data_IF_800382724859
#
_entry.id   IF_800382724859
#
_cell.length_a   1.000
_cell.length_b   1.000
_cell.length_c   1.000
_cell.angle_alpha   90.00
_cell.angle_beta   90.00
_cell.angle_gamma   90.00
#
_symmetry.space_group_name_H-M   'P 1'
#
loop_
_entity.id
_entity.type
_entity.pdbx_description
1 polymer ?
#
# COMPACT_ATOMS: atom_id res chain seq x y z
N UNK A 1 16.16 15.42 -14.33
CA UNK A 1 17.18 15.64 -15.13
C UNK A 1 16.73 15.91 -16.73
N UNK A 2 17.45 17.13 -17.13
CA UNK A 2 17.11 17.64 -18.59
C UNK A 2 18.07 17.48 -19.23
N UNK A 3 17.73 16.66 -20.26
CA UNK A 3 18.56 16.39 -21.45
C UNK A 3 17.52 16.80 -22.68
N UNK A 4 18.21 17.80 -23.12
CA UNK A 4 17.69 18.75 -24.53
C UNK A 4 15.73 19.64 -23.89
N UNK A 5 16.07 19.64 -23.06
CA UNK A 5 14.72 20.49 -22.59
C UNK A 5 13.51 19.71 -22.03
N UNK A 6 13.35 18.17 -22.39
CA UNK A 6 12.36 17.38 -22.43
C UNK A 6 12.04 17.11 -20.90
N UNK A 7 10.95 17.42 -19.91
CA UNK A 7 10.87 16.68 -18.63
C UNK A 7 10.38 15.54 -19.00
N UNK A 8 11.62 14.75 -18.90
CA UNK A 8 11.71 13.33 -18.44
C UNK A 8 10.92 12.57 -17.23
N UNK A 9 9.77 11.88 -17.61
CA UNK A 9 8.92 12.01 -16.29
C UNK A 9 9.57 11.01 -15.74
N UNK A 10 9.26 10.95 -14.39
CA UNK A 10 10.00 9.97 -13.26
C UNK A 10 8.97 8.70 -13.45
N UNK A 11 9.93 7.88 -13.50
CA UNK A 11 8.94 5.98 -12.87
C UNK A 11 9.00 5.75 -12.21
N UNK A 12 7.69 5.82 -11.88
CA UNK A 12 6.90 5.39 -10.27
C UNK A 12 6.51 3.73 -10.22
N UNK A 13 7.24 3.11 -9.21
CA UNK A 13 6.78 1.73 -9.47
C UNK A 13 5.73 1.96 -7.69
N UNK A 14 4.73 1.11 -7.92
CA UNK A 14 4.19 0.32 -6.93
C UNK A 14 3.38 -0.99 -6.85
N UNK A 15 3.49 -2.22 -5.85
CA UNK A 15 2.37 -3.05 -5.80
C UNK A 15 1.55 -3.11 -4.56
N UNK A 16 0.53 -3.99 -5.39
CA UNK A 16 -0.30 -3.91 -3.90
C UNK A 16 -0.05 -5.62 -3.61
N UNK A 17 -0.23 -6.43 -2.59
CA UNK A 17 -0.10 -7.97 -2.25
C UNK A 17 -1.38 -8.52 -2.20
N UNK A 18 -2.35 -8.93 -3.03
CA UNK A 18 -3.45 -9.56 -2.94
C UNK A 18 -3.70 -10.57 -1.37
N UNK A 19 -3.96 -10.04 -0.78
CA UNK A 19 -4.06 -10.56 0.44
C UNK A 19 -5.59 -10.54 0.73
N UNK A 20 -6.88 -10.29 0.25
CA UNK A 20 -7.98 -10.94 0.38
C UNK A 20 -8.66 -9.42 -0.19
N UNK A 21 -10.29 -9.46 0.60
CA UNK A 21 -10.70 -7.96 0.30
C UNK A 21 -9.80 -6.48 0.62
N UNK A 22 -10.31 -5.79 -0.31
CA UNK A 22 -9.50 -3.86 0.10
C UNK A 22 -10.63 -3.43 0.52
N UNK A 23 -9.62 -2.63 1.50
CA UNK A 23 -10.42 -1.82 2.50
C UNK A 23 -10.23 -0.41 2.50
N UNK A 24 -11.10 0.50 3.26
CA UNK A 24 -10.36 2.08 3.03
C UNK A 24 -9.32 2.45 3.07
N UNK A 25 -8.71 1.32 4.48
CA UNK A 25 -7.28 1.95 4.65
C UNK A 25 -6.00 1.39 3.75
N UNK A 26 -6.18 0.39 2.70
CA UNK A 26 -5.76 0.34 1.27
C UNK A 26 -6.29 1.82 0.50
N UNK A 27 -7.32 2.11 -0.05
CA UNK A 27 -7.75 3.01 -0.82
C UNK A 27 -6.72 4.44 -0.24
N UNK A 28 -7.33 4.66 0.79
CA UNK A 28 -6.34 6.26 1.21
C UNK A 28 -4.54 5.71 1.83
N UNK A 29 -4.47 4.72 1.77
CA UNK A 29 -2.89 4.30 2.39
C UNK A 29 -2.31 4.12 1.02
N UNK A 30 -2.54 3.36 0.07
CA UNK A 30 -1.65 3.53 -1.20
C UNK A 30 -2.43 4.05 -2.50
N UNK A 31 -3.71 3.16 -2.93
CA UNK A 31 -4.42 3.29 -4.10
C UNK A 31 -4.57 4.43 -4.45
N UNK A 32 -5.67 5.38 -3.90
CA UNK A 32 -5.93 6.82 -4.15
C UNK A 32 -4.28 7.55 -4.79
N UNK A 33 -2.88 7.35 -4.11
CA UNK A 33 -1.79 8.20 -4.79
C UNK A 33 -1.74 7.37 -6.19
N UNK A 34 -1.55 6.47 -6.63
CA UNK A 34 -1.44 5.54 -7.83
C UNK A 34 -2.15 6.21 -8.84
N UNK A 35 -3.84 6.53 -8.57
CA UNK A 35 -3.88 7.06 -9.44
C UNK A 35 -4.00 8.42 -9.54
N UNK A 36 -3.69 9.20 -8.61
CA UNK A 36 -2.76 10.72 -8.59
C UNK A 36 -1.68 10.63 -9.27
N UNK A 37 -0.71 9.03 -9.10
CA UNK A 37 1.04 9.69 -10.01
C UNK A 37 0.35 9.50 -11.13
N UNK A 38 -0.79 8.48 -12.28
CA UNK A 38 -0.72 8.25 -13.65
C UNK A 38 -1.01 8.88 -14.29
N UNK A 39 -1.41 10.51 -13.55
CA UNK A 39 -1.60 12.25 -14.61
C UNK A 39 -0.61 12.52 -14.67
N UNK A 40 0.74 12.17 -13.78
CA UNK A 40 1.56 13.17 -14.00
C UNK A 40 3.06 12.61 -13.67
N UNK A 41 3.08 11.16 -14.06
CA UNK A 41 4.25 10.30 -14.14
C UNK A 41 3.94 9.27 -14.77
N UNK A 42 5.21 8.31 -15.28
CA UNK A 42 5.48 7.09 -15.86
C UNK A 42 4.74 6.11 -14.55
N UNK A 43 3.50 5.95 -14.65
CA UNK A 43 3.67 5.08 -13.16
C UNK A 43 3.25 3.42 -14.18
N UNK A 44 4.15 2.65 -13.21
CA UNK A 44 4.51 1.26 -13.00
C UNK A 44 3.44 0.31 -11.68
N UNK A 45 2.50 -0.72 -11.75
CA UNK A 45 1.67 -0.61 -10.86
C UNK A 45 1.13 -1.80 -10.66
N UNK A 46 1.68 -3.24 -9.70
CA UNK A 46 1.49 -4.20 -10.14
C UNK A 46 1.14 -4.95 -9.28
N UNK A 47 -0.15 -6.03 -9.14
CA UNK A 47 -0.25 -7.44 -8.11
C UNK A 47 0.83 -8.21 -8.02
N UNK A 48 1.21 -8.16 -6.54
CA UNK A 48 2.54 -8.73 -6.35
C UNK A 48 1.72 -10.33 -5.87
N UNK A 49 1.27 -11.05 -6.47
CA UNK A 49 1.08 -12.46 -6.25
C UNK A 49 1.69 -13.20 -5.79
N UNK A 50 3.58 -13.27 -6.39
CA UNK A 50 4.56 -13.99 -5.65
C UNK A 50 4.71 -13.75 -4.64
N UNK A 51 4.94 -12.45 -4.15
CA UNK A 51 4.61 -12.43 -2.29
C UNK A 51 3.78 -12.60 -1.74
N UNK A 52 2.46 -12.96 -2.17
CA UNK A 52 1.24 -13.32 -1.84
C UNK A 52 1.82 -14.55 -0.96
N UNK A 53 2.29 -15.56 -1.71
CA UNK A 53 2.64 -17.14 -1.62
C UNK A 53 3.44 -16.93 -0.32
N UNK A 54 3.90 -15.96 0.31
CA UNK A 54 4.79 -15.59 1.50
C UNK A 54 3.73 -15.96 3.18
N UNK A 55 2.17 -15.87 2.20
CA UNK A 55 0.84 -16.02 3.66
C UNK A 55 -0.45 -16.75 3.50
N UNK A 56 -0.29 -17.02 1.51
CA UNK A 56 -1.87 -17.52 1.07
C UNK A 56 -0.91 -18.59 0.18
N UNK A 57 -1.38 -20.23 1.08
CA UNK A 57 -0.88 -21.38 0.50
C UNK A 57 -2.04 -21.93 -0.64
N UNK A 58 -3.12 -20.93 -0.80
CA UNK A 58 -4.41 -21.91 -1.32
C UNK A 58 -4.62 -21.37 -2.58
N UNK A 59 -4.44 -22.06 -3.82
CA UNK A 59 -4.52 -21.50 -5.17
C UNK A 59 -5.67 -20.74 -5.50
N UNK A 60 -6.70 -21.76 -5.14
CA UNK A 60 -8.39 -20.86 -5.49
C UNK A 60 -8.40 -19.14 -4.86
N UNK A 61 -8.02 -19.50 -3.61
CA UNK A 61 -7.92 -18.10 -2.84
C UNK A 61 -7.13 -16.95 -3.40
N UNK A 62 -5.35 -17.60 -3.61
CA UNK A 62 -5.10 -16.45 -4.54
C UNK A 62 -5.20 -16.13 -5.82
N UNK A 63 -5.83 -17.18 -6.66
CA UNK A 63 -6.28 -16.42 -7.62
C UNK A 63 -7.20 -15.66 -7.47
N UNK A 64 -8.30 -15.94 -6.90
CA UNK A 64 -9.49 -14.98 -6.50
C UNK A 64 -9.53 -13.88 -6.20
N UNK A 65 -8.38 -13.54 -5.11
CA UNK A 65 -7.83 -12.32 -4.36
C UNK A 65 -6.85 -11.34 -5.74
N UNK A 66 -6.20 -12.35 -6.68
CA UNK A 66 -5.68 -11.35 -7.67
C UNK A 66 -6.28 -10.96 -8.66
N UNK A 67 -7.14 -11.88 -9.13
CA UNK A 67 -8.19 -10.85 -9.86
C UNK A 67 -9.12 -10.02 -9.62
N UNK A 68 -9.44 -10.27 -7.90
CA UNK A 68 -10.19 -9.11 -7.59
C UNK A 68 -9.52 -7.88 -7.34
N UNK A 69 -8.00 -7.76 -7.18
CA UNK A 69 -7.32 -6.68 -6.59
C UNK A 69 -7.13 -5.55 -7.71
N UNK A 70 -7.38 -6.27 -8.82
CA UNK A 70 -7.02 -5.80 -10.37
C UNK A 70 -8.56 -4.95 -10.55
N UNK A 71 -9.94 -5.91 -10.72
CA UNK A 71 -11.02 -4.90 -10.72
C UNK A 71 -10.76 -3.85 -10.24
N UNK A 72 -10.32 -3.50 -8.48
CA UNK A 72 -10.84 -3.04 -7.93
C UNK A 72 -9.86 -1.70 -8.07
N UNK A 73 -8.81 -2.04 -8.59
CA UNK A 73 -7.77 -0.99 -8.99
C UNK A 73 -8.14 -0.18 -10.19
N UNK A 74 -9.00 -1.38 -11.14
CA UNK A 74 -9.65 -0.53 -12.20
C UNK A 74 -11.20 0.59 -11.72
N UNK A 75 -11.65 0.23 -10.92
CA UNK A 75 -12.90 0.52 -10.61
C UNK A 75 -12.52 1.91 -9.68
N UNK A 76 -11.47 1.72 -8.97
CA UNK A 76 -11.04 3.14 -8.51
C UNK A 76 -10.68 4.18 -9.20
N UNK A 77 -10.28 4.08 -10.48
CA UNK A 77 -10.02 5.29 -11.39
C UNK A 77 -8.17 4.88 -11.98
N UNK A 78 -7.63 3.52 -11.48
CA UNK A 78 -6.47 3.08 -12.55
C UNK A 78 -7.27 3.35 -14.14
N UNK A 79 -6.40 3.74 -14.64
CA UNK A 79 -6.44 3.79 -16.07
C UNK A 79 -5.29 2.72 -16.77
N UNK A 80 -5.35 1.89 -17.43
CA UNK A 80 -5.01 0.69 -17.94
C UNK A 80 -4.04 1.68 -19.22
N UNK A 81 -4.71 2.68 -20.13
CA UNK A 81 -4.22 3.65 -21.13
C UNK A 81 -3.49 4.19 -20.67
N UNK A 82 -3.20 4.74 -19.27
CA UNK A 82 -2.30 5.75 -18.58
C UNK A 82 -1.23 4.81 -18.11
N UNK A 83 -1.43 3.99 -17.21
CA UNK A 83 -0.55 2.79 -16.26
C UNK A 83 0.27 1.87 -16.71
N UNK A 84 1.17 1.10 -16.87
CA UNK A 84 1.28 -0.17 -16.81
C UNK A 84 0.95 -0.94 -15.66
N UNK A 85 0.15 -1.62 -15.89
CA UNK A 85 -0.67 -2.25 -15.16
C UNK A 85 -0.65 -3.99 -15.47
N UNK A 86 0.17 -4.66 -14.78
CA UNK A 86 0.12 -6.62 -14.49
C UNK A 86 -0.18 -6.70 -13.71
N UNK A 87 0.17 -8.41 -13.20
CA UNK A 87 0.34 -9.89 -12.40
C UNK A 87 1.96 -9.86 -12.63
N UNK A 88 2.40 -9.56 -11.00
CA UNK A 88 3.87 -9.69 -11.13
C UNK A 88 3.96 -11.53 -11.77
N UNK A 89 3.20 -12.55 -11.71
CA UNK A 89 4.02 -13.70 -11.52
C UNK A 89 3.13 -14.07 -13.45
N UNK A 90 3.25 -13.12 -13.99
CA UNK A 90 2.80 -12.98 -15.52
C UNK A 90 4.28 -12.54 -16.35
N UNK A 91 4.99 -12.26 -15.47
CA UNK A 91 6.56 -11.47 -16.08
C UNK A 91 7.55 -12.95 -15.16
N UNK A 92 8.30 -14.19 -16.02
CA UNK A 92 8.75 -14.68 -15.71
C UNK A 92 10.41 -14.06 -15.21
N UNK A 93 10.66 -13.15 -16.25
CA UNK A 93 12.34 -12.44 -15.66
C UNK A 93 12.27 -12.02 -14.38
N UNK A 94 10.59 -11.92 -13.54
CA UNK A 94 11.31 -10.97 -11.65
C UNK A 94 11.93 -12.39 -11.35
N UNK A 95 11.15 -13.58 -11.51
CA UNK A 95 12.00 -15.06 -10.73
C UNK A 95 13.29 -15.08 -10.84
N UNK A 96 13.53 -14.87 -12.56
CA UNK A 96 14.98 -14.65 -13.45
C UNK A 96 15.85 -13.99 -12.25
N UNK A 97 15.45 -12.80 -12.74
CA UNK A 97 16.38 -11.38 -11.81
C UNK A 97 16.73 -11.66 -10.15
N UNK A 98 15.89 -12.01 -9.79
CA UNK A 98 15.87 -12.78 -8.11
C UNK A 98 16.68 -14.11 -7.94
N UNK A 99 16.77 -14.57 -8.95
CA UNK A 99 18.16 -15.65 -8.89
C UNK A 99 19.51 -14.87 -9.00
N UNK A 100 19.38 -14.08 -10.25
CA UNK A 100 20.36 -13.33 -10.57
C UNK A 100 21.32 -12.56 -9.62
N UNK A 101 20.35 -12.09 -8.81
CA UNK A 101 20.16 -11.19 -7.85
C UNK A 101 20.40 -11.52 -6.35
N UNK A 102 20.33 -12.76 -5.98
CA UNK A 102 20.18 -13.75 -4.87
C UNK A 102 21.79 -13.90 -4.83
N UNK A 103 22.72 -14.18 -6.03
CA UNK A 103 24.08 -14.69 -6.34
C UNK A 103 24.95 -13.34 -5.97
N UNK A 104 24.42 -12.41 -5.84
CA UNK A 104 25.34 -11.27 -5.59
C UNK A 104 24.80 -10.50 -4.04
N UNK A 105 23.74 -11.27 -3.65
CA UNK A 105 23.28 -10.72 -2.08
C UNK A 105 23.86 -11.14 -1.16
N UNK A 106 24.78 -10.55 -0.07
CA UNK A 106 25.04 -11.43 0.79
C UNK A 106 24.28 -11.22 1.92
N UNK A 107 24.05 -12.53 2.27
CA UNK A 107 23.60 -13.29 3.52
C UNK A 107 23.32 -12.03 4.78
N UNK A 108 24.06 -11.96 5.17
CA UNK A 108 24.18 -10.95 6.65
C UNK A 108 23.61 -9.55 6.10
N UNK A 109 23.18 -9.44 4.62
CA UNK A 109 22.19 -7.85 4.42
C UNK A 109 20.71 -8.51 4.80
N UNK A 110 20.57 -9.87 4.68
CA UNK A 110 19.19 -10.09 4.66
C UNK A 110 18.74 -10.43 6.43
N UNK A 111 19.60 -11.18 7.27
CA UNK A 111 19.47 -11.38 8.62
C UNK A 111 19.32 -9.78 8.92
N UNK A 112 20.38 -8.76 8.42
CA UNK A 112 19.70 -7.45 8.87
C UNK A 112 18.24 -7.00 8.60
N UNK A 113 17.68 -7.97 7.80
CA UNK A 113 15.97 -7.30 7.99
C UNK A 113 15.05 -7.72 9.19
N UNK A 114 14.90 -6.51 9.56
CA UNK A 114 13.85 -6.81 10.34
C UNK A 114 12.59 -7.14 10.38
N UNK A 115 12.00 -7.17 8.99
CA UNK A 115 10.85 -8.04 8.65
C UNK A 115 10.94 -9.39 8.67
N UNK A 116 11.45 -9.77 8.65
CA UNK A 116 11.96 -11.44 8.43
C UNK A 116 11.17 -11.42 10.02
N UNK A 117 12.21 -10.71 11.04
CA UNK A 117 12.23 -11.24 11.98
C UNK A 117 11.33 -11.02 12.68
N UNK A 118 10.57 -9.64 12.37
CA UNK A 118 9.27 -9.61 12.65
C UNK A 118 7.92 -10.79 12.35
N UNK A 119 7.86 -10.63 11.15
CA UNK A 119 7.15 -12.01 10.39
C UNK A 119 7.05 -13.10 11.55
N UNK A 120 8.43 -13.59 11.90
CA UNK A 120 8.66 -15.05 12.39
C UNK A 120 8.06 -14.43 13.97
N UNK A 121 7.77 -13.16 14.84
CA UNK A 121 7.35 -13.24 15.72
C UNK A 121 6.01 -12.91 15.82
N UNK A 122 5.14 -13.01 14.33
CA UNK A 122 4.11 -12.87 13.98
C UNK A 122 3.40 -13.99 13.65
N UNK A 123 4.25 -15.28 14.68
CA UNK A 123 4.35 -16.74 14.10
C UNK A 123 3.97 -17.39 12.51
N UNK A 124 4.01 -16.46 11.34
CA UNK A 124 4.66 -16.88 10.61
C UNK A 124 5.60 -18.06 10.33
N UNK A 125 5.60 -19.27 9.82
CA UNK A 125 6.59 -20.25 9.80
C UNK A 125 7.39 -19.75 8.70
N UNK A 126 8.62 -20.23 9.62
CA UNK A 126 10.38 -19.55 8.64
C UNK A 126 10.89 -20.52 7.12
N UNK A 127 10.65 -19.83 6.25
CA UNK A 127 11.15 -20.53 4.93
C UNK A 127 12.01 -19.86 4.24
N UNK A 128 12.51 -20.15 3.05
CA UNK A 128 13.41 -19.51 2.50
C UNK A 128 12.48 -18.43 1.32
N UNK A 129 11.31 -18.17 1.26
CA UNK A 129 10.69 -17.30 0.79
C UNK A 129 10.60 -16.45 1.33
N UNK A 130 10.44 -16.56 2.54
CA UNK A 130 10.07 -15.37 3.87
C UNK A 130 11.56 -15.04 4.11
N UNK A 131 12.28 -15.48 4.16
CA UNK A 131 14.02 -15.11 4.53
C UNK A 131 14.18 -14.12 2.64
N UNK A 132 14.37 -14.70 1.93
CA UNK A 132 14.39 -14.19 0.63
C UNK A 132 13.53 -12.99 -0.03
N UNK A 133 12.28 -12.95 -0.01
CA UNK A 133 11.74 -11.66 -0.01
C UNK A 133 12.01 -10.52 -0.91
N UNK A 134 12.72 -10.08 0.35
CA UNK A 134 13.16 -8.52 -0.17
C UNK A 134 14.24 -8.83 -1.81
N UNK A 135 15.41 -9.39 -1.75
CA UNK A 135 15.46 -10.18 -3.18
C UNK A 135 14.41 -9.88 -4.47
N UNK A 136 13.67 -10.58 -4.10
CA UNK A 136 12.35 -10.49 -5.08
C UNK A 136 11.54 -8.94 -5.14
N UNK A 137 11.61 -8.21 -4.10
CA UNK A 137 10.78 -7.29 -3.98
C UNK A 137 11.52 -6.19 -4.87
N UNK A 138 13.71 -6.52 -4.97
CA UNK A 138 14.69 -5.67 -5.78
C UNK A 138 14.22 -5.87 -6.75
N UNK A 139 13.94 -7.00 -7.16
CA UNK A 139 13.53 -7.63 -8.55
C UNK A 139 12.21 -6.86 -9.07
N UNK A 140 11.10 -6.94 -8.55
CA UNK A 140 10.58 -5.93 -9.01
C UNK A 140 10.55 -4.83 -9.38
N UNK A 141 11.69 -3.80 -8.54
CA UNK A 141 12.01 -2.50 -8.35
C UNK A 141 12.90 -2.06 -9.81
N UNK A 142 14.17 -2.80 -9.23
CA UNK A 142 15.12 -2.47 -10.48
C UNK A 142 15.03 -3.16 -12.14
N UNK A 143 14.06 -4.34 -11.87
CA UNK A 143 14.17 -4.82 -13.53
C UNK A 143 13.08 -3.93 -14.10
N UNK A 144 12.11 -2.69 -13.76
CA UNK A 144 11.14 -1.60 -14.25
C UNK A 144 12.32 -0.51 -14.53
N UNK A 145 13.48 -0.48 -13.70
CA UNK A 145 13.77 1.34 -13.81
C UNK A 145 13.24 1.99 -13.04
N UNK A 146 12.71 1.72 -11.87
CA UNK A 146 12.05 2.73 -11.10
C UNK A 146 12.93 3.53 -10.42
N UNK A 147 12.75 4.80 -10.68
CA UNK A 147 13.00 6.28 -9.92
C UNK A 147 12.64 6.76 -8.68
N UNK A 148 11.48 5.95 -8.68
CA UNK A 148 10.61 6.29 -6.76
C UNK A 148 9.84 4.91 -6.92
N UNK A 149 9.57 5.06 -5.50
CA UNK A 149 9.43 3.72 -5.09
C UNK A 149 8.24 4.31 -3.47
N UNK A 150 6.56 4.55 -3.88
CA UNK A 150 5.92 5.29 -2.69
C UNK A 150 6.10 4.02 -1.49
N UNK A 151 6.16 4.29 -0.21
CA UNK A 151 6.10 3.55 0.71
C UNK A 151 6.47 3.57 1.90
N UNK A 152 5.79 3.20 3.05
CA UNK A 152 5.33 2.72 4.08
C UNK A 152 6.94 3.30 4.82
N UNK A 153 6.73 3.63 6.10
CA UNK A 153 7.94 3.76 6.90
C UNK A 153 8.84 2.49 6.94
N UNK A 154 7.73 1.16 7.44
CA UNK A 154 8.01 -0.04 7.51
C UNK A 154 9.12 -0.43 6.51
N UNK A 155 8.89 0.15 5.39
CA UNK A 155 8.97 -1.14 4.09
C UNK A 155 10.74 0.27 3.46
N UNK A 156 10.75 0.72 3.92
CA UNK A 156 12.46 1.97 3.97
C UNK A 156 13.21 0.46 3.62
N UNK A 157 13.80 0.22 4.62
CA UNK A 157 14.59 -0.64 4.47
C UNK A 157 15.31 -1.73 3.32
N UNK A 158 13.70 -2.28 2.75
CA UNK A 158 13.72 -2.94 1.22
C UNK A 158 14.12 -1.92 0.00
N UNK A 159 13.24 -1.21 0.05
CA UNK A 159 14.08 -0.14 -0.97
C UNK A 159 15.57 0.60 -0.84
N UNK A 160 16.30 0.59 0.50
CA UNK A 160 17.86 0.29 0.51
C UNK A 160 18.57 -0.57 0.49
N UNK A 161 18.04 -2.27 0.54
CA UNK A 161 18.24 -3.37 0.20
C UNK A 161 18.67 -3.39 -1.10
N UNK A 162 17.60 -2.69 -1.87
CA UNK A 162 17.29 -2.71 -3.51
C UNK A 162 18.12 -2.10 -4.14
N UNK A 163 18.25 -0.87 -3.19
CA UNK A 163 19.75 0.40 -3.87
C UNK A 163 20.67 -0.64 -3.64
N UNK A 164 21.22 -1.15 -2.31
CA UNK A 164 22.71 -2.20 -2.45
C UNK A 164 22.73 -3.00 -3.44
N UNK A 165 21.74 -3.50 -3.66
CA UNK A 165 21.62 -4.93 -4.77
C UNK A 165 22.24 -4.29 -6.30
N UNK A 166 21.34 -2.82 -6.60
CA UNK A 166 21.90 -2.24 -7.82
C UNK A 166 23.33 -1.78 -7.68
N UNK A 167 23.86 -1.36 -6.82
CA UNK A 167 25.18 -0.80 -6.83
C UNK A 167 26.35 -1.79 -6.89
N UNK A 168 25.58 -2.68 -6.42
CA UNK A 168 26.63 -3.92 -6.14
C UNK A 168 26.84 -4.80 -7.83
N UNK A 169 25.31 -4.67 -8.27
CA UNK A 169 25.12 -5.20 -9.78
C UNK A 169 26.01 -4.13 -10.21
N UNK A 170 25.49 -3.02 -10.85
CA UNK A 170 26.28 -2.08 -11.61
C UNK A 170 28.13 -1.97 -11.42
N UNK A 171 28.76 -2.32 -10.19
CA UNK A 171 29.61 -2.28 -9.96
C UNK A 171 30.48 -3.92 -10.45
N UNK A 172 29.97 -4.64 -10.51
CA UNK A 172 30.66 -5.66 -11.23
C UNK A 172 30.37 -6.18 -12.87
N UNK A 173 29.29 -5.63 -13.05
CA UNK A 173 28.31 -6.18 -14.74
C UNK A 173 28.14 -4.91 -15.27
N UNK A 174 28.70 -3.62 -15.30
CA UNK A 174 28.48 -2.11 -15.47
C UNK A 174 27.11 -1.68 -15.29
N UNK A 175 27.41 -0.43 -15.43
CA UNK A 175 26.29 0.73 -15.36
C UNK A 175 24.79 -0.12 -16.06
N UNK A 176 23.90 -0.36 -15.14
CA UNK A 176 22.94 -1.15 -15.62
C UNK A 176 21.53 -0.90 -15.16
N UNK A 177 21.40 -0.64 -13.45
CA UNK A 177 20.60 -0.40 -12.74
C UNK A 177 19.89 1.24 -12.36
N UNK A 178 18.56 1.93 -12.76
CA UNK A 178 18.73 3.19 -11.85
C UNK A 178 18.72 3.21 -10.09
N UNK A 179 19.36 3.52 -9.64
CA UNK A 179 19.00 3.48 -8.23
C UNK A 179 17.63 4.17 -7.72
N UNK A 180 16.74 3.20 -7.16
CA UNK A 180 15.23 3.86 -6.82
C UNK A 180 15.37 4.92 -5.35
N UNK A 181 14.52 5.38 -5.45
CA UNK A 181 14.68 6.44 -4.00
C UNK A 181 13.25 6.18 -3.16
N UNK A 182 13.67 5.56 -2.29
CA UNK A 182 12.15 5.51 -1.39
C UNK A 182 11.06 6.88 -1.15
N UNK A 183 9.87 7.52 -1.95
CA UNK A 183 8.99 8.45 -1.25
C UNK A 183 7.93 7.76 0.18
N UNK A 184 8.32 8.16 1.01
CA UNK A 184 7.98 8.05 2.51
C UNK A 184 7.34 9.69 2.35
N UNK A 185 5.89 9.38 2.54
CA UNK A 185 4.73 10.42 2.93
C UNK A 185 4.97 11.07 4.86
N UNK A 186 5.25 12.29 4.56
CA UNK A 186 5.23 12.60 5.97
C UNK A 186 4.15 13.06 6.89
N UNK A 187 2.99 12.61 6.37
CA UNK A 187 1.17 12.83 6.52
C UNK A 187 0.56 10.80 5.87
N UNK A 188 1.27 10.11 6.53
CA UNK A 188 1.00 8.80 6.25
C UNK A 188 -0.50 8.85 7.33
N UNK A 189 -1.63 9.34 6.65
CA UNK A 189 -2.70 10.23 7.78
C UNK A 189 -3.30 8.09 8.00
N UNK A 190 -3.36 7.90 9.04
CA UNK A 190 -3.33 6.52 9.87
C UNK A 190 -4.82 6.74 9.51
N UNK A 191 -5.31 5.71 8.95
CA UNK A 191 -6.89 5.28 8.46
C UNK A 191 -7.58 4.54 9.73
N UNK A 192 -8.32 5.13 10.33
CA UNK A 192 -8.89 4.54 11.45
C UNK A 192 -9.62 3.51 11.02
N UNK A 193 -9.66 2.30 11.76
CA UNK A 193 -11.02 1.51 11.84
C UNK A 193 -12.16 1.71 12.83
N UNK A 194 -12.56 0.36 12.51
CA UNK A 194 -14.10 1.02 13.18
C UNK A 194 -14.01 0.72 14.77
N UNK A 195 -12.86 0.39 15.20
CA UNK A 195 -12.43 0.25 16.72
C UNK A 195 -11.72 1.62 16.70
N UNK A 196 -11.04 2.51 16.45
CA UNK A 196 -10.02 3.27 16.63
C UNK A 196 -8.70 3.46 16.42
N UNK A 197 -8.24 1.71 16.42
CA UNK A 197 -6.80 1.50 15.53
C UNK A 197 -6.93 1.47 14.23
N UNK A 198 -5.31 1.81 13.93
CA UNK A 198 -4.97 1.88 12.71
C UNK A 198 -6.22 0.19 11.50
N UNK A 199 -6.53 0.95 10.91
CA UNK A 199 -7.66 -0.05 9.85
C UNK A 199 -6.58 -1.43 9.24
N UNK A 200 -6.89 -2.16 9.59
CA UNK A 200 -6.40 -3.82 9.20
C UNK A 200 -7.36 -5.12 9.54
N UNK A 201 -7.18 -5.76 8.13
CA UNK A 201 -7.47 -7.27 8.61
C UNK A 201 -7.37 -8.14 9.81
N UNK A 202 -5.83 -8.08 10.04
CA UNK A 202 -5.72 -8.58 11.60
C UNK A 202 -6.81 -8.24 12.75
N UNK A 203 -6.95 -7.29 13.06
CA UNK A 203 -7.80 -6.82 14.13
C UNK A 203 -9.52 -6.40 13.47
N UNK A 204 -9.74 -6.97 12.41
CA UNK A 204 -11.14 -7.44 11.97
C UNK A 204 -11.89 -6.39 12.19
N UNK A 205 -11.04 -4.89 11.91
CA UNK A 205 -11.83 -3.69 11.97
C UNK A 205 -11.78 -2.84 11.06
N UNK A 206 -11.59 -3.22 10.06
CA UNK A 206 -11.85 -3.03 8.41
C UNK A 206 -13.26 -2.21 7.79
N UNK A 207 -13.54 -1.69 6.73
CA UNK A 207 -14.47 -1.35 5.84
C UNK A 207 -14.22 -1.39 4.58
N UNK A 208 -15.14 -2.42 3.75
CA UNK A 208 -14.58 -2.65 2.31
C UNK A 208 -14.52 -1.64 2.12
N UNK A 209 -13.77 -1.60 0.44
CA UNK A 209 -14.68 -0.47 -0.47
C UNK A 209 -15.47 -0.55 -0.83
N UNK A 210 -15.76 -2.13 -1.70
CA UNK A 210 -17.23 -2.66 -2.50
C UNK A 210 -17.47 -3.32 -1.37
N UNK A 211 -18.95 -3.66 -1.42
CA UNK A 211 -20.00 -4.75 -0.87
C UNK A 211 -21.31 -3.90 -1.02
N UNK A 212 -22.23 -4.68 -0.47
CA UNK A 212 -23.46 -4.43 -0.64
C UNK A 212 -23.60 -3.02 0.21
N UNK A 213 -24.52 -2.57 -0.13
CA UNK A 213 -24.90 -1.23 0.95
C UNK A 213 -25.15 -1.69 2.07
N UNK A 214 -26.05 -2.50 2.75
CA UNK A 214 -26.59 -3.16 4.15
C UNK A 214 -24.72 -3.19 4.81
N UNK A 215 -23.93 -4.07 3.91
CA UNK A 215 -22.48 -4.48 4.75
C UNK A 215 -21.79 -3.41 5.16
N UNK A 216 -21.90 -2.20 3.90
CA UNK A 216 -21.19 -1.28 4.24
C UNK A 216 -22.24 0.28 5.46
N UNK A 217 -22.87 0.27 5.58
CA UNK A 217 -23.84 0.44 6.62
C UNK A 217 -23.82 -0.50 7.36
N UNK A 218 -23.49 -0.83 7.61
CA UNK A 218 -23.47 -2.22 8.79
C UNK A 218 -21.94 -1.34 9.25
N UNK A 219 -21.13 -1.40 8.77
CA UNK A 219 -19.70 -0.89 9.35
C UNK A 219 -19.86 0.00 9.44
N UNK A 220 -20.06 1.12 9.03
CA UNK A 220 -19.88 2.45 9.29
C UNK A 220 -20.60 3.04 10.36
N UNK A 221 -22.07 2.03 10.85
CA UNK A 221 -23.01 1.97 12.36
C UNK A 221 -22.02 1.59 12.99
N UNK A 222 -20.76 0.85 13.29
CA UNK A 222 -20.57 0.11 14.46
C UNK A 222 -19.11 0.95 14.69
N UNK A 223 -18.72 2.08 13.86
CA UNK A 223 -17.62 2.59 14.26
C UNK A 223 -17.48 3.21 15.66
N UNK A 224 -16.62 3.40 16.64
CA UNK A 224 -16.66 3.84 17.93
C UNK A 224 -16.83 4.90 18.23
N UNK A 225 -17.98 5.43 18.98
CA UNK A 225 -17.95 7.03 19.01
C UNK A 225 -17.98 6.72 20.55
N UNK A 226 -18.20 8.40 21.32
CA UNK A 226 -17.90 8.27 22.92
C UNK A 226 -19.52 8.22 23.19
N UNK A 227 -20.00 8.41 24.45
CA UNK A 227 -21.41 8.25 25.14
C UNK A 227 -21.65 9.97 25.17
N UNK A 228 -20.80 10.77 24.68
CA UNK A 228 -21.03 12.26 25.07
C UNK A 228 -22.72 12.68 24.19
N UNK A 229 -23.46 13.73 25.56
CA UNK A 229 -24.44 14.18 25.53
C UNK A 229 -25.08 14.81 24.27
N UNK A 230 -26.00 14.79 23.52
CA UNK A 230 -26.51 15.54 22.74
C UNK A 230 -26.38 16.47 22.31
N UNK A 231 -26.44 17.43 23.44
CA UNK A 231 -26.09 18.83 23.55
C UNK A 231 -24.62 19.22 23.90
N UNK A 232 -23.44 18.00 23.73
CA UNK A 232 -22.42 18.26 24.55
C UNK A 232 -21.59 18.02 22.99
N UNK A 233 -20.64 19.29 22.78
CA UNK A 233 -19.85 19.18 21.69
C UNK A 233 -19.06 17.91 21.43
N UNK A 234 -19.28 17.69 19.96
CA UNK A 234 -18.33 15.80 19.96
C UNK A 234 -16.81 15.81 19.62
N UNK A 235 -16.15 15.08 20.04
CA UNK A 235 -14.53 14.57 19.61
C UNK A 235 -14.21 14.79 18.35
N UNK A 236 -13.76 15.64 17.76
CA UNK A 236 -13.18 15.80 16.56
C UNK A 236 -11.69 14.89 16.28
N UNK A 237 -11.40 14.68 17.82
CA UNK A 237 -10.03 13.64 16.85
C UNK A 237 -10.25 12.23 17.10
N UNK A 238 -12.23 12.15 16.99
CA UNK A 238 -12.73 10.67 17.20
C UNK A 238 -12.39 10.11 15.57
N UNK A 239 -12.55 9.13 16.18
CA UNK A 239 -12.36 7.60 14.59
C UNK A 239 -13.01 8.30 13.84
N UNK A 240 -14.31 8.31 14.12
CA UNK A 240 -15.33 8.67 12.83
C UNK A 240 -15.31 10.31 12.30
N UNK A 241 -14.68 11.37 12.46
CA UNK A 241 -14.40 12.39 12.63
C UNK A 241 -13.26 12.39 11.59
N UNK A 242 -11.91 11.24 12.04
CA UNK A 242 -11.15 11.17 11.10
C UNK A 242 -10.88 10.35 9.69
N UNK A 243 -11.85 9.50 10.08
CA UNK A 243 -12.24 8.56 8.79
C UNK A 243 -13.36 9.34 7.95
N UNK A 244 -14.09 9.94 8.34
CA UNK A 244 -14.79 11.07 7.27
C UNK A 244 -13.76 12.13 6.50
N UNK A 245 -13.21 12.50 7.37
CA UNK A 245 -12.19 13.86 6.68
C UNK A 245 -11.55 13.43 5.59
N UNK A 246 -11.30 12.14 5.57
CA UNK A 246 -10.71 11.49 4.65
C UNK A 246 -10.95 11.84 3.34
N UNK A 247 -12.34 11.70 2.98
CA UNK A 247 -13.55 11.97 2.03
C UNK A 247 -13.54 13.57 1.29
N UNK A 248 -13.07 14.33 2.33
CA UNK A 248 -13.60 15.55 2.16
C UNK A 248 -12.31 16.64 1.90
N UNK A 249 -12.44 17.83 1.19
CA UNK A 249 -11.96 19.24 1.14
C UNK A 249 -11.75 19.58 2.57
N UNK A 250 -10.41 20.38 2.72
CA UNK A 250 -10.61 21.52 3.68
C UNK A 250 -11.98 22.16 4.51
N UNK A 251 -12.79 22.89 3.46
CA UNK A 251 -13.61 23.67 3.27
C UNK A 251 -14.97 22.64 3.95
N UNK A 252 -15.34 21.47 3.48
CA UNK A 252 -15.88 20.32 3.99
C UNK A 252 -15.57 19.89 5.42
N UNK A 253 -14.03 19.80 5.48
CA UNK A 253 -13.46 19.47 7.18
C UNK A 253 -13.73 20.52 8.07
N UNK A 254 -14.04 21.54 7.62
CA UNK A 254 -13.91 22.66 8.73
C UNK A 254 -15.76 22.77 8.71
N UNK A 255 -16.79 22.73 7.97
CA UNK A 255 -18.01 22.26 7.89
C UNK A 255 -18.31 21.31 8.69
N UNK A 256 -17.43 19.79 8.72
CA UNK A 256 -17.84 18.99 9.55
C UNK A 256 -17.35 19.25 10.77
N UNK A 257 -16.51 19.72 11.18
CA UNK A 257 -15.83 20.55 12.56
C UNK A 257 -17.12 21.19 13.28
N UNK A 258 -17.57 22.20 12.68
CA UNK A 258 -18.49 23.12 13.32
C UNK A 258 -19.76 22.40 13.70
N UNK A 259 -19.91 21.14 12.89
CA UNK A 259 -21.56 20.43 13.11
C UNK A 259 -21.19 19.31 14.45
N UNK A 260 -19.44 19.24 14.66
CA UNK A 260 -19.46 18.41 16.02
C UNK A 260 -19.28 18.98 16.80
N UNK A 261 -19.05 20.51 16.91
CA UNK A 261 -18.49 21.26 17.95
C UNK A 261 -20.49 21.63 18.36
N UNK A 262 -21.24 21.85 17.44
CA UNK A 262 -22.17 22.46 17.77
C UNK A 262 -23.18 21.45 18.57
N UNK A 263 -24.02 22.20 19.69
CA UNK A 263 -25.36 21.12 19.90
C UNK A 263 -26.16 20.78 18.98
N UNK A 264 -26.74 19.39 19.61
CA UNK A 264 -28.05 19.09 18.49
C UNK A 264 -27.31 17.77 17.67
N UNK A 265 -26.08 17.10 17.63
CA UNK A 265 -25.27 16.63 16.76
C UNK A 265 -25.73 15.07 17.34
N UNK A 266 -26.58 13.96 16.17
CA UNK A 266 -26.18 12.92 16.89
C UNK A 266 -24.83 12.22 15.55
N UNK A 267 -24.40 11.19 16.67
CA UNK A 267 -23.73 10.20 15.87
C UNK A 267 -24.31 9.12 14.57
N UNK A 268 -25.54 9.15 14.83
CA UNK A 268 -26.14 8.28 13.98
C UNK A 268 -27.00 8.90 12.67
N UNK A 269 -26.60 10.10 12.64
CA UNK A 269 -27.13 11.50 11.59
C UNK A 269 -25.89 11.42 11.38
N UNK A 270 -24.74 10.94 11.35
CA UNK A 270 -23.44 11.07 10.39
C UNK A 270 -23.04 9.79 9.84
N UNK A 271 -23.29 8.94 11.00
CA UNK A 271 -23.01 7.82 10.04
C UNK A 271 -24.07 6.93 9.00
#
# INVERSE_FOLDING_TARGET
>A
LFIYGVNVKKRILSGIQPSGELHLGNYFGMMSRMIEYQEKNDLFCCIVNLHALTTIDDKSILSKNTVNAAIDFIALGLDPKKTTFWIQGDVPQVCQSTWLFSNITNMGLLDRSTSYKDKIAKGLKPNVGLYSYPILMASDILLYGAHIVPVGKDQKQHIEIARDIAIRFNKIYGETFVLPEPSIEKNNRLVPGIDGNKMSKSYKNTIPIFGSEKIIRKRFMSILTDSADINEPKDIDSPLFKLFSLFLNQSEIDELKDRFLAPGMRYGDVK
#
